data_IF_607180846578
#
_entry.id   IF_607180846578
#
_cell.length_a   1.000
_cell.length_b   1.000
_cell.length_c   1.000
_cell.angle_alpha   90.00
_cell.angle_beta   90.00
_cell.angle_gamma   90.00
#
_symmetry.space_group_name_H-M   'P 1'
#
loop_
_entity.id
_entity.type
_entity.pdbx_description
1 polymer ?
#
# COMPACT_ATOMS: atom_id res chain seq x y z
N UNK A 1 -12.02 6.47 4.18
CA UNK A 1 -10.90 5.34 3.48
C UNK A 1 -9.02 6.02 3.58
N UNK A 2 -8.71 5.30 3.45
CA UNK A 2 -7.22 5.49 3.57
C UNK A 2 -6.32 5.42 2.07
N UNK A 3 -7.42 5.35 1.11
CA UNK A 3 -6.26 5.80 -0.38
C UNK A 3 -7.69 6.30 -1.55
N UNK A 4 -7.60 7.38 -1.17
CA UNK A 4 -8.94 8.46 -1.93
C UNK A 4 -8.75 8.16 -3.63
N UNK A 5 -7.21 8.13 -3.90
CA UNK A 5 -6.61 8.59 -5.08
C UNK A 5 -6.68 7.38 -5.73
N UNK A 6 -8.11 6.61 -6.36
CA UNK A 6 -7.89 5.09 -7.13
C UNK A 6 -9.07 5.99 -7.81
N UNK A 7 -9.59 5.18 -9.12
CA UNK A 7 -9.87 5.28 -10.44
C UNK A 7 -11.37 4.38 -10.05
N UNK A 8 -11.46 3.35 -9.13
CA UNK A 8 -12.45 2.83 -8.44
C UNK A 8 -12.53 2.78 -7.56
N UNK A 9 -12.87 3.07 -6.30
CA UNK A 9 -13.22 2.94 -5.30
C UNK A 9 -14.43 2.00 -4.64
N UNK A 10 -14.06 1.17 -3.71
CA UNK A 10 -14.90 0.29 -3.35
C UNK A 10 -14.89 0.24 -1.70
N UNK A 11 -15.92 0.34 -1.20
CA UNK A 11 -16.35 0.36 0.28
C UNK A 11 -15.74 -1.37 1.12
N UNK A 12 -15.34 -1.21 2.15
CA UNK A 12 -14.94 -2.14 2.88
C UNK A 12 -13.94 -2.82 2.24
N UNK A 13 -12.85 -1.96 2.24
CA UNK A 13 -11.42 -2.48 1.83
C UNK A 13 -10.26 -2.13 3.14
N UNK A 14 -9.22 -2.83 2.92
CA UNK A 14 -8.27 -2.89 3.69
C UNK A 14 -7.91 -2.02 4.66
N UNK A 15 -7.86 -1.77 5.81
CA UNK A 15 -7.40 -0.80 6.87
C UNK A 15 -5.88 -0.65 6.32
N UNK A 16 -5.30 0.06 7.04
CA UNK A 16 -3.24 0.41 7.02
C UNK A 16 -2.88 -0.69 7.99
N UNK A 17 -3.84 -1.21 8.40
CA UNK A 17 -2.17 -1.94 9.50
C UNK A 17 -2.48 -3.19 8.92
N UNK A 18 -3.65 -3.74 8.04
CA UNK A 18 -3.72 -5.10 7.49
C UNK A 18 -2.71 -5.01 6.51
N UNK A 19 -3.00 -3.95 5.51
CA UNK A 19 -2.26 -4.04 4.37
C UNK A 19 -0.68 -3.83 4.58
N UNK A 20 -0.24 -3.37 5.65
CA UNK A 20 1.02 -3.03 5.98
C UNK A 20 1.58 -4.82 6.21
N UNK A 21 0.64 -5.34 7.57
CA UNK A 21 1.21 -6.43 7.59
C UNK A 21 1.16 -7.76 6.77
N UNK A 22 0.37 -7.31 5.73
CA UNK A 22 0.39 -8.29 4.78
C UNK A 22 1.70 -7.94 3.75
N UNK A 23 2.72 -6.82 3.90
CA UNK A 23 3.61 -6.43 3.29
C UNK A 23 4.57 -6.98 3.75
N UNK A 24 4.79 -6.87 5.32
CA UNK A 24 5.66 -7.35 6.14
C UNK A 24 5.78 -8.98 5.97
N UNK A 25 4.69 -9.56 5.90
CA UNK A 25 4.88 -11.20 6.00
C UNK A 25 4.90 -11.57 4.17
N UNK A 26 4.57 -10.90 3.63
CA UNK A 26 5.47 -10.63 1.88
C UNK A 26 7.20 -10.85 1.94
N UNK A 27 7.66 -9.72 2.66
CA UNK A 27 8.90 -9.16 3.06
C UNK A 27 9.64 -10.78 3.93
N UNK A 28 9.18 -10.96 5.03
CA UNK A 28 9.70 -11.90 5.69
C UNK A 28 9.74 -13.27 5.07
N UNK A 29 8.84 -13.62 3.84
CA UNK A 29 8.29 -15.10 3.19
C UNK A 29 10.09 -14.90 2.67
N UNK A 30 10.63 -14.38 2.28
CA UNK A 30 12.33 -14.05 1.41
C UNK A 30 12.01 -14.11 -0.47
N UNK A 31 10.53 -14.81 -0.78
CA UNK A 31 10.15 -15.52 -2.29
C UNK A 31 10.14 -14.58 -3.14
N UNK A 32 9.34 -13.23 -2.63
CA UNK A 32 9.08 -12.04 -3.41
C UNK A 32 10.01 -11.77 -4.63
N UNK A 33 9.97 -11.70 -5.75
CA UNK A 33 10.66 -11.44 -6.74
C UNK A 33 10.93 -10.42 -7.53
N UNK A 34 9.30 -9.60 -7.55
CA UNK A 34 9.30 -8.25 -8.16
C UNK A 34 7.87 -7.89 -7.81
N UNK A 35 7.45 -6.47 -7.62
CA UNK A 35 5.93 -6.21 -7.03
C UNK A 35 5.72 -4.82 -8.02
N UNK A 36 4.73 -4.72 -8.36
CA UNK A 36 3.78 -3.73 -9.45
C UNK A 36 3.33 -2.91 -8.31
N UNK A 37 3.21 -1.56 -8.54
CA UNK A 37 1.90 -0.72 -7.46
C UNK A 37 1.47 0.21 -8.76
N UNK A 38 -0.07 -0.33 -8.79
CA UNK A 38 -1.19 0.36 -9.78
C UNK A 38 -2.22 1.32 -8.70
N UNK A 39 -3.15 1.75 -10.15
CA UNK A 39 -4.16 2.65 -9.41
C UNK A 39 -3.98 3.57 -8.67
N UNK A 40 -3.34 4.04 -8.44
CA UNK A 40 -3.08 5.71 -7.72
C UNK A 40 -3.37 6.36 -8.93
N UNK A 41 -4.02 7.45 -8.65
CA UNK A 41 -4.82 8.71 -9.47
C UNK A 41 -4.84 9.89 -8.70
N UNK A 42 -3.62 10.56 -8.45
CA UNK A 42 -3.83 12.31 -7.81
C UNK A 42 -4.50 13.34 -7.85
N UNK A 43 -5.44 12.49 -9.55
CA UNK A 43 -6.53 14.03 -9.70
C UNK A 43 -7.49 13.59 -8.47
N UNK A 44 -7.79 12.47 -8.32
CA UNK A 44 -9.03 12.02 -6.98
C UNK A 44 -8.60 12.00 -5.43
N UNK A 45 -7.37 12.30 -5.65
CA UNK A 45 -5.90 11.75 -4.18
C UNK A 45 -6.28 13.42 -3.62
N UNK A 46 -6.17 13.34 -1.98
CA UNK A 46 -6.49 14.03 -1.29
C UNK A 46 -4.63 14.07 -0.54
N UNK A 47 -4.05 15.40 -0.48
CA UNK A 47 -2.77 16.03 -0.24
C UNK A 47 -1.56 14.38 -0.75
N UNK A 48 -2.14 13.91 -1.58
CA UNK A 48 -1.13 12.47 -2.02
C UNK A 48 -1.27 11.64 -1.20
N UNK A 49 -2.08 11.87 -0.21
CA UNK A 49 -2.76 10.80 0.95
C UNK A 49 -2.16 9.04 -0.05
N UNK A 50 -2.78 8.28 -1.07
CA UNK A 50 -2.67 7.37 -1.90
C UNK A 50 -1.07 7.15 -1.60
N UNK A 51 -0.28 8.45 -2.83
CA UNK A 51 0.69 8.15 -2.89
C UNK A 51 1.72 7.86 -2.08
N UNK A 52 1.41 8.48 -0.98
CA UNK A 52 2.37 8.20 0.54
C UNK A 52 2.04 7.01 0.76
N UNK A 53 0.73 6.49 1.18
CA UNK A 53 0.38 4.62 1.37
C UNK A 53 1.11 4.34 0.80
N UNK A 54 1.40 4.11 -0.94
CA UNK A 54 1.55 3.38 -2.01
C UNK A 54 2.97 3.48 -1.15
N UNK A 55 3.73 4.47 -1.35
CA UNK A 55 5.16 4.64 -1.04
C UNK A 55 5.41 3.38 0.68
N UNK A 56 4.53 3.72 1.83
CA UNK A 56 5.04 3.03 3.02
C UNK A 56 4.72 1.30 2.84
N UNK A 57 3.78 0.96 1.73
CA UNK A 57 3.34 -0.34 1.61
C UNK A 57 4.67 -0.95 0.90
N UNK A 58 5.17 -0.38 -0.17
CA UNK A 58 6.00 -0.63 -1.06
C UNK A 58 7.42 -0.61 -0.02
N UNK A 59 7.66 -0.22 1.06
CA UNK A 59 8.75 0.11 2.17
C UNK A 59 8.52 -1.12 2.75
N UNK A 60 7.66 -1.54 3.33
CA UNK A 60 7.37 -2.70 4.54
C UNK A 60 7.51 -3.95 3.56
N UNK A 61 7.08 -4.12 2.09
CA UNK A 61 7.16 -5.11 1.12
C UNK A 61 8.67 -5.40 1.17
N UNK A 62 9.59 -4.41 0.66
CA UNK A 62 11.14 -4.68 0.94
C UNK A 62 11.96 -4.73 2.00
N UNK A 63 11.07 -4.97 3.12
CA UNK A 63 11.41 -5.76 4.59
C UNK A 63 11.53 -4.27 5.49
N UNK A 64 10.91 -2.87 5.51
CA UNK A 64 11.18 -2.16 6.69
C UNK A 64 10.10 -2.35 7.58
N UNK A 65 10.21 -2.49 8.84
CA UNK A 65 9.59 -3.23 9.79
C UNK A 65 9.51 -1.73 10.58
N UNK A 66 8.43 -1.94 11.55
CA UNK A 66 8.51 -0.76 12.61
C UNK A 66 9.39 -0.82 13.73
N UNK A 67 9.77 -1.60 14.23
CA UNK A 67 11.12 -1.99 15.10
C UNK A 67 11.88 -2.45 14.64
#
# INVERSE_FOLDING_TARGET
SIAPGTGTPVRGGLTYREAHLACELIAESGNMVSMDIVEVNPILDHENQTGKLAVELILSALGKTII
#
